data_IF_040130525283
#
_entry.id   IF_040130525283
#
_cell.length_a   1.000
_cell.length_b   1.000
_cell.length_c   1.000
_cell.angle_alpha   90.00
_cell.angle_beta   90.00
_cell.angle_gamma   90.00
#
_symmetry.space_group_name_H-M   'P 1'
#
loop_
_entity.id
_entity.type
_entity.pdbx_description
1 polymer ?
#
# COMPACT_ATOMS: atom_id res chain seq x y z
N UNK A 1 33.21 -44.47 55.12
CA UNK A 1 33.11 -45.38 54.32
C UNK A 1 33.98 -44.56 53.21
N UNK A 2 35.04 -44.30 52.76
CA UNK A 2 35.85 -45.19 53.14
C UNK A 2 37.23 -45.26 52.81
N UNK A 3 38.22 -45.20 53.56
CA UNK A 3 39.36 -44.90 53.63
C UNK A 3 40.62 -45.83 53.96
N UNK A 4 41.42 -46.43 52.94
CA UNK A 4 42.41 -46.80 52.62
C UNK A 4 43.51 -47.08 51.45
N UNK A 5 44.88 -46.53 51.87
CA UNK A 5 46.24 -46.87 51.67
C UNK A 5 46.64 -47.07 50.39
N UNK A 6 47.99 -46.11 49.95
CA UNK A 6 49.01 -46.48 50.38
C UNK A 6 49.99 -47.58 49.89
N UNK A 7 50.90 -47.61 49.23
CA UNK A 7 52.33 -48.17 49.21
C UNK A 7 53.34 -47.25 47.91
N UNK A 8 54.00 -46.95 48.35
CA UNK A 8 55.71 -46.65 48.07
C UNK A 8 56.82 -47.96 48.15
N UNK A 9 57.29 -48.54 47.13
CA UNK A 9 58.15 -49.51 46.57
C UNK A 9 59.75 -48.48 45.64
N UNK A 10 60.75 -48.47 46.03
CA UNK A 10 62.07 -48.20 45.20
C UNK A 10 62.59 -49.02 45.35
N UNK A 11 63.17 -49.68 44.42
CA UNK A 11 64.65 -50.31 44.18
C UNK A 11 65.55 -50.40 42.73
N UNK A 12 66.62 -50.18 43.27
CA UNK A 12 67.82 -50.09 42.31
C UNK A 12 68.47 -51.60 41.46
N UNK A 13 68.35 -51.55 40.32
CA UNK A 13 70.11 -51.77 40.10
C UNK A 13 70.56 -51.44 39.04
N UNK A 14 72.01 -51.74 38.77
CA UNK A 14 72.57 -51.18 37.92
C UNK A 14 73.43 -52.22 36.88
N UNK A 15 73.83 -52.27 35.47
CA UNK A 15 74.61 -52.87 34.97
C UNK A 15 74.67 -52.67 33.78
N UNK A 16 76.07 -52.03 33.20
CA UNK A 16 77.02 -51.18 31.92
C UNK A 16 76.85 -52.84 31.07
N UNK A 17 77.13 -51.92 29.40
CA UNK A 17 77.60 -52.17 28.65
C UNK A 17 77.84 -51.69 26.98
N UNK A 18 78.97 -51.39 26.68
CA UNK A 18 79.87 -50.89 25.18
C UNK A 18 78.83 -50.98 23.94
N UNK A 19 78.49 -50.01 22.96
CA UNK A 19 79.10 -50.07 22.04
C UNK A 19 79.10 -51.45 20.33
N UNK A 20 78.68 -50.66 19.15
CA UNK A 20 78.71 -49.48 18.35
C UNK A 20 77.84 -49.76 17.30
N UNK A 21 77.76 -48.33 16.48
CA UNK A 21 77.61 -48.42 14.80
C UNK A 21 76.35 -48.67 14.21
N UNK A 22 76.43 -47.34 13.12
CA UNK A 22 75.82 -47.26 11.97
C UNK A 22 74.30 -46.66 11.43
N UNK A 23 74.25 -45.45 10.98
CA UNK A 23 73.48 -44.67 10.13
C UNK A 23 72.39 -45.17 9.43
N UNK A 24 71.45 -43.92 9.59
CA UNK A 24 70.89 -43.50 8.82
C UNK A 24 70.44 -42.14 8.72
N UNK A 25 70.93 -41.21 8.41
CA UNK A 25 70.30 -40.11 8.41
C UNK A 25 68.44 -39.99 7.42
N UNK A 26 67.86 -39.18 8.16
CA UNK A 26 66.55 -38.71 7.17
C UNK A 26 65.88 -37.87 8.58
N UNK A 27 67.03 -37.04 9.22
CA UNK A 27 65.78 -35.70 9.90
C UNK A 27 65.95 -34.49 9.40
N UNK A 28 65.61 -33.90 8.26
CA UNK A 28 65.15 -32.92 7.62
C UNK A 28 64.41 -32.08 6.88
N UNK A 29 62.91 -33.37 6.98
CA UNK A 29 61.55 -32.74 6.60
C UNK A 29 61.12 -32.37 7.63
N UNK A 30 60.95 -32.65 8.93
CA UNK A 30 60.04 -32.44 10.25
C UNK A 30 60.02 -30.91 10.23
N UNK A 31 60.85 -29.68 10.45
CA UNK A 31 60.96 -28.43 10.66
C UNK A 31 60.16 -27.95 9.60
N UNK A 32 60.11 -27.79 8.57
CA UNK A 32 60.29 -27.56 7.39
C UNK A 32 58.84 -27.71 6.98
N UNK A 33 57.78 -28.93 7.42
CA UNK A 33 56.47 -28.74 7.14
C UNK A 33 56.44 -28.10 8.46
N UNK A 34 56.74 -28.28 9.28
CA UNK A 34 55.87 -27.30 10.36
C UNK A 34 55.80 -26.00 10.32
N UNK A 35 57.12 -25.54 9.72
CA UNK A 35 56.81 -23.83 8.97
C UNK A 35 56.07 -23.59 8.27
N UNK A 36 55.70 -24.67 7.10
CA UNK A 36 55.14 -24.70 6.51
C UNK A 36 53.10 -24.13 6.83
N UNK A 37 52.95 -25.38 7.57
CA UNK A 37 51.61 -25.33 8.25
C UNK A 37 51.30 -24.33 9.29
N UNK A 38 52.30 -23.90 9.72
CA UNK A 38 52.30 -22.59 10.29
C UNK A 38 52.07 -21.67 10.08
N UNK A 39 52.38 -21.30 8.40
CA UNK A 39 52.06 -19.84 7.70
C UNK A 39 50.77 -20.17 7.07
N UNK A 40 50.89 -21.20 6.82
CA UNK A 40 48.97 -21.65 5.97
C UNK A 40 48.10 -21.50 7.03
N UNK A 41 48.41 -21.77 8.49
CA UNK A 41 47.28 -21.50 9.30
C UNK A 41 46.76 -19.82 9.45
N UNK A 42 48.36 -19.02 9.34
CA UNK A 42 48.49 -17.47 9.27
C UNK A 42 47.73 -17.15 8.77
N UNK A 43 47.58 -17.15 7.26
CA UNK A 43 46.68 -16.92 6.14
C UNK A 43 45.24 -17.70 6.28
N UNK A 44 45.13 -18.40 6.64
CA UNK A 44 43.86 -19.07 6.14
C UNK A 44 42.49 -18.26 7.20
N UNK A 45 42.85 -17.76 8.00
CA UNK A 45 41.80 -17.14 8.78
C UNK A 45 41.38 -15.89 8.26
N UNK A 46 42.29 -15.28 7.97
CA UNK A 46 42.13 -13.61 6.85
C UNK A 46 41.01 -14.08 5.23
N UNK A 47 41.66 -15.35 5.04
CA UNK A 47 41.04 -16.04 4.08
C UNK A 47 39.59 -16.30 3.85
N UNK A 48 39.32 -17.18 5.33
CA UNK A 48 37.89 -17.35 5.68
C UNK A 48 37.13 -16.31 5.84
N UNK A 49 37.84 -15.34 6.54
CA UNK A 49 36.86 -13.69 7.32
C UNK A 49 36.45 -13.09 5.71
N UNK A 50 37.81 -13.12 4.50
CA UNK A 50 36.84 -11.95 3.54
C UNK A 50 36.21 -12.88 2.54
N UNK A 51 36.17 -14.75 2.12
CA UNK A 51 35.01 -15.05 1.27
C UNK A 51 33.75 -15.04 2.45
N UNK A 52 34.20 -15.15 3.77
CA UNK A 52 32.26 -14.85 4.68
C UNK A 52 31.45 -13.65 4.40
N UNK A 53 32.92 -12.46 4.63
CA UNK A 53 31.80 -11.35 4.29
C UNK A 53 31.89 -10.72 3.06
N UNK A 54 32.10 -11.60 2.01
CA UNK A 54 32.01 -11.41 0.31
C UNK A 54 30.90 -11.84 0.06
N UNK A 55 29.76 -13.11 0.56
CA UNK A 55 28.61 -13.70 0.86
C UNK A 55 27.98 -12.87 1.26
N UNK A 56 28.02 -12.36 2.32
CA UNK A 56 27.01 -11.59 3.13
C UNK A 56 26.78 -10.49 2.36
N UNK A 57 27.60 -9.80 2.33
CA UNK A 57 27.78 -8.43 0.98
C UNK A 57 26.89 -8.46 0.01
N UNK A 58 26.84 -10.00 -0.92
CA UNK A 58 25.92 -10.30 -2.01
C UNK A 58 24.70 -10.57 -1.49
N UNK A 59 24.76 -11.41 -0.85
CA UNK A 59 23.42 -11.52 -0.01
C UNK A 59 22.30 -10.48 0.23
N UNK A 60 23.28 -9.52 1.03
CA UNK A 60 22.53 -8.33 1.48
C UNK A 60 22.00 -7.11 0.27
N UNK A 61 23.02 -7.20 0.00
CA UNK A 61 22.50 -6.29 -2.13
C UNK A 61 21.25 -7.30 -2.75
N UNK A 62 21.27 -8.21 -3.12
CA UNK A 62 19.97 -8.59 -3.56
C UNK A 62 18.89 -8.49 -2.82
N UNK A 63 18.65 -9.18 -1.23
CA UNK A 63 17.56 -8.82 -0.21
C UNK A 63 17.27 -7.33 -0.50
N UNK A 64 18.12 -6.11 -0.25
CA UNK A 64 17.96 -4.62 -0.25
C UNK A 64 17.35 -4.26 -1.82
N UNK A 65 17.99 -4.97 -2.68
CA UNK A 65 17.29 -4.41 -3.82
C UNK A 65 16.14 -4.71 -4.26
N UNK A 66 15.30 -6.20 -4.09
CA UNK A 66 13.99 -6.88 -3.71
C UNK A 66 12.90 -5.43 -2.94
N UNK A 67 13.77 -5.22 -1.37
CA UNK A 67 13.07 -4.76 -0.70
C UNK A 67 12.70 -3.03 -0.74
N UNK A 68 13.76 -2.44 -1.83
CA UNK A 68 13.31 -1.30 -2.06
C UNK A 68 12.30 -1.38 -3.41
N UNK A 69 12.54 -2.67 -4.49
CA UNK A 69 11.29 -2.39 -4.98
C UNK A 69 9.91 -2.63 -4.53
N UNK A 70 9.94 -3.56 -3.77
CA UNK A 70 8.71 -4.02 -2.64
C UNK A 70 8.09 -2.34 -2.15
N UNK A 71 8.90 -1.55 -1.59
CA UNK A 71 8.31 -0.35 -1.16
C UNK A 71 8.09 0.70 -2.04
N UNK A 72 8.59 0.56 -3.31
CA UNK A 72 8.44 1.69 -4.24
C UNK A 72 7.08 0.62 -4.64
N UNK A 73 6.56 -0.23 -4.83
CA UNK A 73 5.37 -0.59 -5.47
C UNK A 73 4.24 -0.74 -4.57
N UNK A 74 4.93 -0.40 -3.51
CA UNK A 74 3.68 -0.47 -1.73
C UNK A 74 3.13 1.01 -2.17
N UNK A 75 4.25 2.15 -2.19
CA UNK A 75 4.57 3.56 -1.84
C UNK A 75 2.90 3.84 -3.05
N UNK A 76 3.46 3.27 -4.56
CA UNK A 76 2.85 3.90 -5.52
C UNK A 76 1.55 3.54 -5.48
N UNK A 77 1.20 2.09 -4.98
CA UNK A 77 -0.20 1.70 -4.84
C UNK A 77 -0.75 2.72 -3.71
N UNK A 78 -0.10 2.71 -2.77
CA UNK A 78 -0.41 3.35 -1.71
C UNK A 78 -1.28 4.90 -2.24
N UNK A 79 -0.24 5.52 -2.81
CA UNK A 79 -0.51 6.93 -3.61
C UNK A 79 -2.08 6.91 -4.36
N UNK A 80 -2.15 5.80 -5.31
CA UNK A 80 -3.08 5.83 -6.43
C UNK A 80 -4.52 5.51 -5.25
N UNK A 81 -4.31 4.62 -4.23
CA UNK A 81 -5.36 4.38 -3.42
C UNK A 81 -5.88 5.69 -2.39
N UNK A 82 -4.70 6.55 -2.28
CA UNK A 82 -5.03 7.85 -1.96
C UNK A 82 -5.78 8.80 -2.74
N UNK A 83 -4.69 8.91 -3.66
CA UNK A 83 -5.83 10.43 -4.30
C UNK A 83 -7.14 9.53 -5.00
N UNK A 84 -7.36 8.17 -4.89
CA UNK A 84 -8.80 7.94 -5.76
C UNK A 84 -10.07 7.80 -3.94
N UNK A 85 -9.23 7.80 -2.94
CA UNK A 85 -10.17 8.09 -2.17
C UNK A 85 -10.12 9.74 -2.11
N UNK A 86 -9.32 10.44 -2.10
CA UNK A 86 -9.48 11.83 -2.41
C UNK A 86 -10.34 12.38 -3.01
N UNK A 87 -10.58 11.38 -4.43
CA UNK A 87 -11.03 12.05 -5.18
C UNK A 87 -12.98 11.74 -5.17
N UNK A 88 -13.49 10.55 -4.13
CA UNK A 88 -14.62 9.98 -3.86
C UNK A 88 -14.79 11.22 -2.87
N UNK A 89 -14.26 11.12 -1.77
CA UNK A 89 -14.42 12.16 -0.67
C UNK A 89 -14.79 13.62 -1.17
N UNK A 90 -14.02 13.87 -2.24
CA UNK A 90 -14.49 15.70 -2.86
C UNK A 90 -15.97 15.18 -3.61
N UNK A 91 -16.31 14.36 -4.42
CA UNK A 91 -17.01 14.07 -4.56
C UNK A 91 -18.32 13.74 -3.91
N UNK A 92 -18.52 13.53 -2.66
CA UNK A 92 -19.43 13.30 -1.45
C UNK A 92 -19.53 14.65 -0.55
N UNK A 93 -18.63 15.34 -0.78
CA UNK A 93 -18.86 16.87 -0.37
C UNK A 93 -19.29 17.80 -1.25
N UNK A 94 -19.32 17.34 -2.44
CA UNK A 94 -20.05 18.18 -3.45
C UNK A 94 -21.25 17.98 -3.45
N UNK A 95 -21.70 16.39 -3.36
CA UNK A 95 -22.98 16.13 -3.28
C UNK A 95 -23.57 16.95 -2.38
N UNK A 96 -23.29 16.61 -0.82
CA UNK A 96 -23.36 16.98 0.33
C UNK A 96 -23.81 18.37 0.52
N UNK A 97 -22.78 19.50 -0.16
CA UNK A 97 -22.81 20.64 -0.18
C UNK A 97 -24.24 21.81 -1.50
N UNK A 98 -23.92 20.51 -2.26
CA UNK A 98 -25.61 20.52 -2.78
C UNK A 98 -26.85 20.18 -2.15
N UNK A 99 -27.08 19.61 -2.07
CA UNK A 99 -28.20 19.19 -1.17
C UNK A 99 -28.68 20.26 0.03
N UNK A 100 -27.42 20.46 0.26
CA UNK A 100 -27.36 21.64 1.64
C UNK A 100 -27.88 22.69 1.19
N UNK A 101 -27.32 23.11 -0.07
CA UNK A 101 -27.37 24.58 -0.56
C UNK A 101 -29.07 24.54 -1.29
N UNK A 102 -29.12 23.24 -1.89
CA UNK A 102 -30.63 23.54 -2.44
C UNK A 102 -31.83 23.61 -1.02
N UNK A 103 -31.57 22.68 -0.26
CA UNK A 103 -32.67 23.08 1.23
C UNK A 103 -32.61 23.88 1.64
N UNK A 104 -31.22 25.12 1.78
CA UNK A 104 -31.45 26.73 2.11
C UNK A 104 -32.21 27.25 1.39
N UNK A 105 -31.44 26.80 -0.50
CA UNK A 105 -32.94 27.84 -1.18
C UNK A 105 -34.25 27.38 -1.26
N UNK A 106 -34.48 26.20 -1.00
CA UNK A 106 -35.96 25.47 -0.56
C UNK A 106 -36.62 26.28 0.91
N UNK A 107 -35.78 26.71 1.86
CA UNK A 107 -35.75 27.07 2.87
C UNK A 107 -36.20 28.49 3.31
N UNK A 108 -35.44 29.11 2.17
CA UNK A 108 -35.22 30.78 1.75
C UNK A 108 -36.86 31.41 1.43
N UNK A 109 -37.43 30.43 0.51
CA UNK A 109 -38.06 30.52 -0.72
C UNK A 109 -39.50 29.79 -0.20
N UNK A 110 -39.59 29.25 1.09
CA UNK A 110 -40.69 28.75 1.23
C UNK A 110 -41.41 27.27 0.81
N UNK A 111 -40.30 26.29 0.58
CA UNK A 111 -40.35 25.55 -0.38
C UNK A 111 -40.96 25.27 -1.49
N UNK A 112 -40.93 26.26 -2.05
CA UNK A 112 -41.22 26.36 -3.31
C UNK A 112 -40.18 27.16 -4.61
N UNK A 113 -39.65 27.36 -5.49
CA UNK A 113 -38.49 27.51 -6.54
C UNK A 113 -39.88 27.99 -8.10
N UNK A 114 -41.26 28.08 -7.47
CA UNK A 114 -42.16 27.83 -8.63
C UNK A 114 -42.54 28.99 -9.59
N UNK A 115 -41.75 30.54 -8.91
CA UNK A 115 -41.52 31.18 -9.45
C UNK A 115 -40.90 31.08 -10.79
N UNK A 116 -41.49 30.91 -11.85
CA UNK A 116 -40.76 30.86 -13.15
C UNK A 116 -40.03 32.31 -13.70
N UNK A 117 -38.84 31.93 -13.74
CA UNK A 117 -37.96 33.28 -13.75
C UNK A 117 -37.59 33.77 -12.33
N UNK A 118 -37.72 33.51 -10.99
CA UNK A 118 -37.28 33.71 -9.67
C UNK A 118 -35.93 33.92 -10.36
N UNK A 119 -34.86 34.93 -9.88
CA UNK A 119 -33.40 34.51 -9.45
C UNK A 119 -32.82 33.40 -9.14
N UNK A 120 -33.79 33.06 -7.79
CA UNK A 120 -33.43 31.71 -7.18
C UNK A 120 -33.85 30.39 -8.19
N UNK A 121 -34.54 30.32 -8.83
CA UNK A 121 -34.87 29.67 -10.21
C UNK A 121 -34.04 29.49 -10.87
N UNK A 122 -33.30 29.99 -11.30
CA UNK A 122 -32.41 30.48 -12.27
C UNK A 122 -30.55 29.95 -11.85
N UNK A 123 -30.59 30.52 -10.31
CA UNK A 123 -29.62 29.58 -9.42
C UNK A 123 -29.33 28.26 -9.11
N UNK A 124 -30.58 27.59 -8.88
CA UNK A 124 -31.05 26.77 -8.63
C UNK A 124 -31.03 25.87 -10.25
N UNK A 125 -31.22 25.66 -10.87
CA UNK A 125 -30.68 25.32 -12.17
C UNK A 125 -29.31 25.48 -12.66
N UNK A 126 -28.34 26.58 -12.25
CA UNK A 126 -27.19 27.00 -12.64
C UNK A 126 -26.31 26.04 -12.14
N UNK A 127 -26.40 25.51 -10.38
CA UNK A 127 -25.86 24.99 -9.42
C UNK A 127 -26.26 23.45 -9.73
N UNK A 128 -27.63 23.03 -10.27
CA UNK A 128 -27.45 21.84 -10.50
C UNK A 128 -27.27 20.99 -11.71
N UNK A 129 -27.08 22.08 -12.70
CA UNK A 129 -26.17 21.83 -14.31
C UNK A 129 -24.57 21.44 -14.34
N UNK A 130 -24.50 22.34 -13.36
CA UNK A 130 -22.79 22.34 -12.74
C UNK A 130 -22.52 21.10 -12.33
N UNK A 131 -23.36 20.92 -11.31
CA UNK A 131 -22.99 19.78 -10.10
C UNK A 131 -23.44 17.77 -10.84
N UNK A 132 -24.00 18.03 -12.09
CA UNK A 132 -24.44 16.83 -12.95
C UNK A 132 -23.06 16.57 -13.72
N UNK A 133 -22.33 17.67 -14.10
CA UNK A 133 -21.00 17.57 -14.91
C UNK A 133 -19.84 16.65 -13.80
N UNK A 134 -20.16 17.10 -12.72
CA UNK A 134 -18.92 17.00 -11.52
C UNK A 134 -19.49 15.75 -10.89
N UNK A 135 -20.26 15.12 -10.97
CA UNK A 135 -20.80 13.66 -10.29
C UNK A 135 -20.88 12.50 -10.82
N UNK A 136 -20.65 11.46 -10.56
CA UNK A 136 -20.72 10.31 -11.41
C UNK A 136 -22.49 9.69 -11.11
N UNK A 137 -22.63 9.11 -11.86
CA UNK A 137 -23.99 8.86 -12.49
C UNK A 137 -25.06 8.13 -10.89
N UNK A 138 -24.45 7.84 -10.14
CA UNK A 138 -24.80 7.30 -8.61
C UNK A 138 -25.12 8.35 -8.28
N UNK A 139 -24.68 9.12 -7.74
CA UNK A 139 -25.01 10.64 -7.10
C UNK A 139 -25.77 11.19 -8.21
N UNK A 140 -25.79 11.53 -9.31
CA UNK A 140 -26.88 11.96 -9.91
C UNK A 140 -28.04 11.72 -10.02
N UNK A 141 -28.07 10.58 -9.82
CA UNK A 141 -29.06 9.63 -9.58
C UNK A 141 -29.95 9.86 -8.27
N UNK A 142 -29.47 10.09 -7.04
CA UNK A 142 -29.87 10.88 -5.88
C UNK A 142 -30.17 12.30 -5.36
N UNK A 143 -29.17 12.98 -6.52
CA UNK A 143 -29.91 14.61 -6.79
C UNK A 143 -31.27 14.20 -7.22
N UNK A 144 -31.69 13.64 -8.26
CA UNK A 144 -32.71 13.39 -9.27
C UNK A 144 -33.89 13.45 -8.36
N UNK A 145 -33.72 12.50 -7.74
CA UNK A 145 -34.46 11.67 -6.60
C UNK A 145 -34.85 13.26 -5.89
N UNK A 146 -33.84 13.66 -5.00
CA UNK A 146 -34.12 15.03 -4.31
C UNK A 146 -34.77 15.57 -4.67
N UNK A 147 -34.59 16.28 -6.44
CA UNK A 147 -35.28 16.93 -7.09
C UNK A 147 -36.87 16.96 -7.05
N UNK A 148 -36.99 15.45 -6.80
CA UNK A 148 -38.35 14.82 -7.39
C UNK A 148 -39.12 15.14 -5.91
N UNK A 149 -38.51 14.55 -5.00
CA UNK A 149 -38.86 14.77 -3.74
C UNK A 149 -39.07 16.09 -2.99
N UNK A 150 -38.43 16.75 -3.37
CA UNK A 150 -38.61 18.07 -3.19
C UNK A 150 -39.87 18.91 -4.11
N UNK A 151 -40.68 18.17 -5.28
CA UNK A 151 -41.20 18.65 -6.21
C UNK A 151 -40.47 19.86 -7.03
N UNK A 152 -39.42 19.40 -7.08
CA UNK A 152 -38.61 20.72 -8.40
C UNK A 152 -38.70 20.68 -9.71
N UNK A 153 -38.28 19.26 -9.61
CA UNK A 153 -39.09 19.06 -11.21
C UNK A 153 -40.69 18.37 -11.55
N UNK A 154 -41.23 18.03 -10.18
CA UNK A 154 -42.43 17.63 -10.84
C UNK A 154 -43.56 19.43 -9.93
N UNK A 155 -44.36 19.50 -11.53
CA UNK A 155 -45.61 20.29 -11.50
C UNK A 155 -46.07 20.34 -13.04
N UNK A 156 -47.26 20.07 -13.11
CA UNK A 156 -47.94 19.95 -14.52
C UNK A 156 -46.53 21.09 -15.48
N UNK A 157 -47.35 20.65 -16.81
CA UNK A 157 -46.01 20.68 -17.72
C UNK A 157 -45.96 22.38 -17.86
N UNK A 158 -47.26 23.16 -17.60
CA UNK A 158 -47.27 24.28 -17.65
C UNK A 158 -46.56 25.13 -16.03
N UNK A 159 -46.17 24.71 -14.62
CA UNK A 159 -45.66 25.21 -14.05
C UNK A 159 -44.30 24.42 -13.22
N UNK A 160 -43.44 23.89 -14.19
CA UNK A 160 -42.06 23.42 -13.92
C UNK A 160 -41.36 24.37 -12.87
N UNK A 161 -41.03 23.89 -11.07
CA UNK A 161 -39.55 24.19 -10.64
C UNK A 161 -38.48 24.94 -11.38
N UNK A 162 -37.97 23.72 -11.97
CA UNK A 162 -36.72 24.02 -12.59
C UNK A 162 -36.86 22.83 -13.61
N UNK A 163 -36.26 23.49 -15.24
CA UNK A 163 -36.46 23.20 -16.40
C UNK A 163 -34.99 22.63 -16.44
N UNK A 164 -34.85 21.17 -16.61
CA UNK A 164 -33.61 20.76 -17.35
C UNK A 164 -33.84 19.83 -18.38
N UNK A 165 -34.42 20.43 -19.10
CA UNK A 165 -34.62 20.13 -20.69
C UNK A 165 -33.23 20.02 -21.33
N UNK A 166 -32.32 21.04 -21.23
CA UNK A 166 -31.20 21.41 -21.84
C UNK A 166 -29.83 20.68 -20.94
N UNK A 167 -30.04 19.83 -20.21
CA UNK A 167 -28.78 18.94 -19.28
C UNK A 167 -28.61 17.95 -20.12
N UNK A 168 -27.56 17.79 -20.69
CA UNK A 168 -26.71 16.94 -20.89
C UNK A 168 -26.65 15.69 -20.09
N UNK A 169 -27.20 14.28 -20.00
CA UNK A 169 -27.29 13.93 -19.32
C UNK A 169 -27.13 12.50 -19.79
N UNK A 170 -26.34 12.16 -20.91
CA UNK A 170 -26.15 11.15 -22.11
C UNK A 170 -25.54 9.57 -21.33
N UNK A 171 -24.33 10.51 -20.21
CA UNK A 171 -23.77 9.12 -19.65
C UNK A 171 -24.31 9.13 -18.63
N UNK A 172 -25.32 9.21 -17.84
CA UNK A 172 -25.89 8.52 -16.68
C UNK A 172 -26.66 7.63 -17.05
N UNK A 173 -26.42 6.49 -16.18
CA UNK A 173 -26.96 4.96 -16.72
C UNK A 173 -28.11 4.99 -15.47
N UNK A 174 -29.28 5.12 -15.77
CA UNK A 174 -30.39 4.97 -14.46
C UNK A 174 -30.52 3.57 -14.89
N UNK A 175 -30.30 2.40 -15.05
CA UNK A 175 -30.56 1.13 -15.70
C UNK A 175 -30.37 0.47 -14.13
N UNK A 176 -29.19 0.60 -13.30
CA UNK A 176 -29.10 -0.09 -12.41
C UNK A 176 -29.45 0.89 -11.14
N UNK A 177 -30.34 2.03 -11.17
CA UNK A 177 -30.37 2.77 -10.00
C UNK A 177 -31.90 2.12 -9.99
N UNK A 178 -32.18 2.19 -8.08
CA UNK A 178 -33.79 1.59 -8.05
C UNK A 178 -34.48 3.19 -7.99
N UNK A 179 -34.32 3.63 -9.80
CA UNK A 179 -35.59 4.87 -10.11
C UNK A 179 -36.59 3.96 -10.72
N UNK A 180 -37.67 4.40 -9.80
CA UNK A 180 -38.88 4.02 -10.80
C UNK A 180 -39.06 4.81 -12.15
N UNK A 181 -39.47 3.91 -12.86
CA UNK A 181 -39.35 4.42 -14.50
C UNK A 181 -40.24 5.68 -14.58
N UNK A 182 -41.16 5.85 -13.56
CA UNK A 182 -41.66 7.36 -13.82
C UNK A 182 -40.84 8.58 -13.34
N UNK A 183 -39.64 8.24 -13.06
CA UNK A 183 -38.74 9.56 -12.74
C UNK A 183 -38.05 9.49 -14.08
N UNK A 184 -38.00 9.06 -14.85
CA UNK A 184 -36.64 8.94 -16.27
C UNK A 184 -37.28 9.44 -17.26
N UNK A 185 -38.99 8.98 -17.11
CA UNK A 185 -40.19 10.31 -18.32
C UNK A 185 -39.55 11.71 -18.07
N UNK A 186 -39.17 12.14 -16.57
CA UNK A 186 -39.39 13.61 -17.05
C UNK A 186 -37.92 14.34 -16.95
N UNK A 187 -36.94 13.56 -17.39
CA UNK A 187 -35.77 14.28 -17.78
C UNK A 187 -35.48 13.06 -19.24
N UNK A 188 -35.96 14.46 -20.41
CA UNK A 188 -35.81 14.39 -21.81
C UNK A 188 -33.99 13.55 -21.77
N UNK A 189 -33.82 12.62 -21.82
CA UNK A 189 -32.95 11.66 -22.90
C UNK A 189 -32.95 11.94 -23.96
N UNK A 190 -32.65 12.91 -24.66
CA UNK A 190 -32.85 13.27 -25.98
C UNK A 190 -31.46 12.97 -26.61
#
# INVERSE_FOLDING_TARGET
MLRIKKKNRIFNENLHHHSPSLSTNNSSSTSKAKDTLKLISTFLLPLVLGIFTAVITIEQQNIGKKQREEDRNSAELQRAQERNLTAEKYKNELFDNYIKNMGELLKEYNGSLLINHSVASKIARAKTLNIFRLLDAQRNVRIIRFLYETELIMRTQENRSLDLSTAELNDIDFRDSAINRKYLNFISLS
#
